data_IF_753283059238
#
_entry.id   IF_753283059238
#
_cell.length_a   1.000
_cell.length_b   1.000
_cell.length_c   1.000
_cell.angle_alpha   90.00
_cell.angle_beta   90.00
_cell.angle_gamma   90.00
#
_symmetry.space_group_name_H-M   'P 1'
#
loop_
_entity.id
_entity.type
_entity.pdbx_description
1 polymer ?
#
# COMPACT_ATOMS: atom_id res chain seq x y z
N UNK A 1 -43.99 -28.16 3.91
CA UNK A 1 -44.33 -27.72 3.52
C UNK A 1 -43.64 -26.07 3.11
N UNK A 2 -43.29 -25.42 4.58
CA UNK A 2 -42.08 -24.76 4.23
C UNK A 2 -40.86 -24.87 3.67
N UNK A 3 -40.01 -25.88 3.43
CA UNK A 3 -39.05 -25.67 2.47
C UNK A 3 -39.63 -25.85 0.98
N UNK A 4 -40.47 -25.94 0.61
CA UNK A 4 -40.72 -25.83 -0.65
C UNK A 4 -41.02 -24.56 -1.50
N UNK A 5 -41.49 -23.78 -0.27
CA UNK A 5 -41.55 -22.21 -0.35
C UNK A 5 -40.53 -21.81 -0.87
N UNK A 6 -39.54 -22.41 0.52
CA UNK A 6 -38.03 -21.23 0.40
C UNK A 6 -37.48 -21.68 -0.71
N UNK A 7 -37.66 -22.88 -1.32
CA UNK A 7 -36.89 -23.18 -2.05
C UNK A 7 -37.37 -22.03 -3.72
N UNK A 8 -38.72 -22.19 -3.54
CA UNK A 8 -39.11 -21.51 -4.49
C UNK A 8 -39.06 -20.40 -4.78
N UNK A 9 -38.81 -19.82 -3.37
CA UNK A 9 -38.35 -18.07 -3.24
C UNK A 9 -36.55 -17.90 -3.35
N UNK A 10 -35.56 -18.89 -3.70
CA UNK A 10 -34.42 -18.72 -4.04
C UNK A 10 -34.22 -18.42 -5.56
N UNK A 11 -33.35 -18.01 -5.82
CA UNK A 11 -32.77 -17.67 -7.26
C UNK A 11 -32.79 -19.17 -7.96
N UNK A 12 -33.16 -19.12 -9.41
CA UNK A 12 -32.93 -20.14 -10.23
C UNK A 12 -31.64 -21.10 -10.65
N UNK A 13 -30.73 -19.68 -10.59
CA UNK A 13 -29.34 -19.61 -10.73
C UNK A 13 -28.54 -20.81 -9.76
N UNK A 14 -27.24 -21.54 -9.85
CA UNK A 14 -27.23 -22.16 -8.73
C UNK A 14 -25.66 -21.54 -8.30
N UNK A 15 -25.48 -20.73 -8.14
CA UNK A 15 -24.76 -20.06 -7.71
C UNK A 15 -24.79 -19.07 -6.93
N UNK A 16 -26.15 -18.47 -7.28
CA UNK A 16 -26.58 -17.23 -6.91
C UNK A 16 -27.61 -17.92 -5.38
N UNK A 17 -28.34 -19.13 -5.90
CA UNK A 17 -28.68 -19.71 -4.77
C UNK A 17 -28.15 -19.57 -3.62
N UNK A 18 -26.62 -20.84 -3.62
CA UNK A 18 -25.70 -21.28 -2.73
C UNK A 18 -25.47 -19.47 -2.15
N UNK A 19 -25.00 -18.74 -2.85
CA UNK A 19 -24.80 -17.76 -2.09
C UNK A 19 -25.65 -17.10 -0.99
N UNK A 20 -26.93 -17.04 -1.53
CA UNK A 20 -28.05 -16.41 -0.34
C UNK A 20 -28.27 -17.15 0.71
N UNK A 21 -28.20 -18.52 0.16
CA UNK A 21 -28.27 -19.74 1.23
C UNK A 21 -27.01 -19.35 2.30
N UNK A 22 -25.69 -19.02 2.16
CA UNK A 22 -24.74 -19.28 2.90
C UNK A 22 -25.02 -17.83 3.25
N UNK A 23 -25.38 -16.76 2.90
CA UNK A 23 -25.42 -15.46 3.78
C UNK A 23 -26.87 -15.37 5.19
N UNK A 24 -28.02 -16.23 4.18
CA UNK A 24 -28.80 -16.70 5.57
C UNK A 24 -28.47 -17.18 6.57
N UNK A 25 -27.17 -18.40 6.36
CA UNK A 25 -26.61 -19.21 7.53
C UNK A 25 -25.89 -18.03 8.27
N UNK A 26 -25.36 -17.13 7.31
CA UNK A 26 -24.09 -16.78 8.54
C UNK A 26 -25.10 -15.45 9.05
N UNK A 27 -26.40 -14.62 8.58
CA UNK A 27 -26.84 -14.10 9.35
C UNK A 27 -27.96 -14.58 10.60
N UNK A 28 -27.87 -15.84 10.39
CA UNK A 28 -28.74 -17.10 11.79
C UNK A 28 -28.13 -17.04 12.29
N UNK A 29 -26.30 -16.96 12.66
CA UNK A 29 -25.16 -16.93 13.25
C UNK A 29 -25.18 -18.88 13.18
N UNK A 30 -25.76 -19.62 11.85
CA UNK A 30 -25.80 -20.91 12.29
C UNK A 30 -23.85 -21.15 11.96
N UNK A 31 -23.70 -20.31 11.04
CA UNK A 31 -21.88 -20.62 9.84
C UNK A 31 -21.37 -19.39 10.66
N UNK A 32 -20.01 -19.18 11.04
CA UNK A 32 -19.29 -17.89 11.09
C UNK A 32 -19.16 -17.63 10.25
N UNK A 33 -18.86 -15.78 10.16
CA UNK A 33 -18.76 -15.15 8.78
C UNK A 33 -17.24 -14.98 8.63
N UNK A 34 -16.62 -15.82 7.52
CA UNK A 34 -15.50 -15.91 7.51
C UNK A 34 -15.24 -14.66 6.75
N UNK A 35 -14.42 -14.02 7.49
CA UNK A 35 -13.65 -12.63 7.20
C UNK A 35 -12.53 -13.31 6.77
N UNK A 36 -12.25 -13.23 5.04
CA UNK A 36 -11.24 -13.11 4.43
C UNK A 36 -10.31 -12.57 4.53
N UNK A 37 -9.51 -12.39 5.93
CA UNK A 37 -8.40 -11.33 6.32
C UNK A 37 -7.37 -11.35 5.25
N UNK A 38 -7.19 -10.57 4.27
CA UNK A 38 -6.14 -10.27 3.04
C UNK A 38 -5.19 -9.79 4.05
N UNK A 39 -4.44 -10.82 4.75
CA UNK A 39 -3.04 -10.83 5.29
C UNK A 39 -2.23 -10.63 4.33
N UNK A 40 -2.49 -9.40 3.89
CA UNK A 40 -1.26 -9.13 2.30
C UNK A 40 -0.19 -8.68 3.72
N UNK A 41 1.17 -9.46 3.83
CA UNK A 41 2.55 -8.82 4.34
C UNK A 41 2.82 -7.43 3.48
N UNK A 42 2.59 -6.75 4.12
CA UNK A 42 2.85 -5.55 3.48
C UNK A 42 4.45 -5.62 3.83
N UNK A 43 5.19 -5.89 2.88
CA UNK A 43 6.47 -5.98 2.93
C UNK A 43 7.17 -4.51 2.97
N UNK A 44 7.16 -3.96 4.33
CA UNK A 44 7.11 -2.79 4.85
C UNK A 44 8.67 -2.79 4.90
N UNK A 45 9.40 -1.41 4.38
CA UNK A 45 10.53 -1.54 4.04
C UNK A 45 11.13 -0.89 5.45
N UNK A 46 12.20 -1.69 6.09
CA UNK A 46 12.95 -1.18 7.66
C UNK A 46 12.96 0.11 7.66
N UNK A 47 12.75 0.68 8.86
CA UNK A 47 12.63 2.42 8.90
C UNK A 47 13.82 2.68 8.78
N UNK A 48 15.38 2.31 8.99
CA UNK A 48 16.82 2.54 8.61
C UNK A 48 16.76 2.51 7.01
N UNK A 49 16.32 1.83 6.62
CA UNK A 49 16.08 1.68 5.15
C UNK A 49 15.74 2.74 4.62
N UNK A 50 14.36 3.04 4.77
CA UNK A 50 13.98 4.20 4.40
C UNK A 50 14.70 5.30 4.84
N UNK A 51 14.93 5.57 5.85
CA UNK A 51 15.69 6.87 6.46
C UNK A 51 16.90 6.98 5.34
N UNK A 52 17.60 5.63 5.00
CA UNK A 52 19.05 5.46 4.23
C UNK A 52 18.58 5.93 2.62
N UNK A 53 17.23 5.52 2.40
CA UNK A 53 16.86 5.82 0.35
C UNK A 53 16.53 7.50 0.68
N UNK A 54 15.80 8.17 2.30
CA UNK A 54 15.37 9.54 1.64
C UNK A 54 17.05 10.17 1.65
N UNK A 55 17.90 10.16 2.87
CA UNK A 55 19.08 10.64 3.16
C UNK A 55 19.74 10.73 1.58
N UNK A 56 20.00 10.09 1.00
CA UNK A 56 20.70 9.65 -0.30
C UNK A 56 20.28 10.21 -1.73
N UNK A 57 18.77 10.36 -1.50
CA UNK A 57 18.12 11.62 -2.58
C UNK A 57 18.44 12.97 -1.94
N UNK A 58 18.44 12.98 -0.75
CA UNK A 58 18.29 14.28 -0.62
C UNK A 58 20.04 15.14 -0.53
N UNK A 59 20.67 14.40 -0.99
CA UNK A 59 22.38 15.11 -1.26
C UNK A 59 22.16 16.14 -2.30
N UNK A 60 23.16 16.91 -2.06
CA UNK A 60 23.57 17.58 -3.24
C UNK A 60 24.15 17.11 -4.49
N UNK A 61 24.80 16.24 -4.50
CA UNK A 61 25.17 15.61 -5.47
C UNK A 61 24.27 14.31 -6.18
N UNK A 62 23.00 14.53 -5.85
CA UNK A 62 22.12 13.76 -6.37
C UNK A 62 21.22 14.52 -7.00
N UNK A 63 20.89 15.75 -6.46
CA UNK A 63 19.49 16.37 -6.20
C UNK A 63 19.93 18.11 -6.25
N UNK A 64 19.22 18.77 -6.90
CA UNK A 64 19.12 20.17 -6.56
C UNK A 64 18.37 20.61 -5.79
N UNK A 65 18.18 21.84 -4.89
CA UNK A 65 17.71 22.63 -3.95
C UNK A 65 16.75 23.76 -4.77
N UNK A 66 15.58 23.64 -5.34
CA UNK A 66 14.69 24.80 -6.03
C UNK A 66 14.88 26.15 -5.18
N UNK A 67 15.17 26.98 -5.71
CA UNK A 67 15.43 28.42 -4.40
C UNK A 67 14.09 29.09 -4.15
N UNK A 68 12.93 29.00 -5.35
CA UNK A 68 11.89 30.04 -5.26
C UNK A 68 11.07 29.72 -3.76
N UNK A 69 9.96 30.48 -3.67
CA UNK A 69 9.39 30.49 -1.94
C UNK A 69 8.19 29.61 -2.49
N UNK A 70 7.73 29.26 -4.05
CA UNK A 70 6.48 28.31 -4.62
C UNK A 70 7.33 26.97 -4.75
N UNK A 71 8.42 26.76 -4.44
CA UNK A 71 8.99 25.57 -4.31
C UNK A 71 8.98 24.65 -3.03
N UNK A 72 8.41 25.07 -2.20
CA UNK A 72 8.21 24.90 -0.81
C UNK A 72 6.31 24.02 -0.77
N UNK A 73 6.28 23.17 -0.14
CA UNK A 73 5.42 22.10 -0.06
C UNK A 73 5.23 21.94 1.47
N UNK A 74 4.11 21.93 1.76
CA UNK A 74 3.08 21.09 3.43
C UNK A 74 2.92 20.11 2.75
N UNK A 75 3.74 19.26 3.59
CA UNK A 75 3.05 17.54 3.79
C UNK A 75 2.91 17.47 5.69
N UNK A 76 1.57 16.46 5.49
CA UNK A 76 1.76 16.01 6.99
C UNK A 76 2.33 14.31 6.91
N UNK A 77 3.23 14.38 7.93
CA UNK A 77 3.40 13.35 8.55
C UNK A 77 2.85 12.04 9.17
N UNK A 78 3.37 10.80 9.05
CA UNK A 78 2.70 9.60 9.88
C UNK A 78 2.40 9.99 10.88
N UNK A 79 2.95 11.06 11.88
CA UNK A 79 2.30 11.31 13.30
C UNK A 79 1.59 12.53 13.31
N UNK A 80 0.99 12.84 12.03
CA UNK A 80 0.01 13.84 12.12
C UNK A 80 0.35 15.62 12.13
N UNK A 81 1.99 15.46 12.29
CA UNK A 81 2.70 16.92 12.45
C UNK A 81 2.53 17.43 10.81
N UNK A 82 2.64 18.51 10.78
CA UNK A 82 2.99 19.13 9.34
C UNK A 82 4.32 19.84 9.01
N UNK A 83 4.92 19.61 8.05
CA UNK A 83 6.13 20.05 8.00
C UNK A 83 6.39 20.67 6.52
N UNK A 84 7.28 21.17 6.45
CA UNK A 84 7.47 22.40 5.25
C UNK A 84 8.82 21.94 4.58
N UNK A 85 8.86 20.92 3.03
CA UNK A 85 9.73 20.65 2.14
C UNK A 85 9.96 21.22 1.34
N UNK A 86 11.23 21.55 0.71
CA UNK A 86 11.90 22.56 -0.22
C UNK A 86 11.85 21.02 -1.11
N UNK A 87 11.07 21.59 -2.71
CA UNK A 87 11.06 20.70 -3.78
C UNK A 87 12.65 20.58 -4.44
N UNK A 88 12.85 19.42 -5.09
CA UNK A 88 14.58 19.50 -5.20
C UNK A 88 14.65 18.24 -6.44
N UNK A 89 15.25 19.00 -7.76
CA UNK A 89 14.96 17.96 -9.20
C UNK A 89 16.16 16.84 -9.38
N UNK A 90 16.05 16.06 -9.20
CA UNK A 90 16.66 15.06 -9.60
C UNK A 90 18.08 15.23 -11.03
N UNK A 91 19.20 15.15 -10.36
CA UNK A 91 20.34 15.48 -11.30
C UNK A 91 20.59 14.40 -12.39
N UNK A 92 20.43 13.34 -12.24
CA UNK A 92 20.22 11.78 -12.88
C UNK A 92 18.54 11.72 -13.16
N UNK A 93 18.43 10.44 -14.48
CA UNK A 93 17.10 9.79 -14.41
C UNK A 93 16.67 9.09 -13.03
N UNK A 94 15.73 8.60 -12.70
CA UNK A 94 15.52 7.70 -11.94
C UNK A 94 15.99 6.34 -11.70
N UNK A 95 16.32 5.91 -12.92
CA UNK A 95 17.05 4.65 -13.43
C UNK A 95 18.61 4.76 -12.40
N UNK A 96 18.95 5.84 -13.69
CA UNK A 96 20.34 5.88 -13.28
C UNK A 96 20.80 6.31 -11.32
N UNK A 97 20.29 7.22 -10.86
CA UNK A 97 19.97 7.37 -9.27
C UNK A 97 19.80 6.35 -8.61
N UNK A 98 19.18 5.27 -9.05
CA UNK A 98 18.84 4.08 -8.37
C UNK A 98 19.99 2.79 -8.00
N UNK A 99 20.40 3.23 -9.50
CA UNK A 99 21.85 2.17 -10.22
C UNK A 99 23.28 2.53 -8.54
N UNK A 100 23.53 4.36 -8.84
CA UNK A 100 23.85 4.82 -7.78
C UNK A 100 23.82 4.67 -6.73
N UNK A 101 22.65 4.29 -6.58
CA UNK A 101 22.31 4.00 -4.44
C UNK A 101 22.66 2.54 -4.32
N UNK A 102 21.98 1.20 -5.35
CA UNK A 102 22.79 0.29 -5.54
C UNK A 102 24.18 0.16 -5.91
N UNK A 103 24.93 0.65 -6.45
CA UNK A 103 25.73 0.45 -6.37
C UNK A 103 27.03 1.15 -5.02
N UNK A 104 26.38 2.04 -4.20
CA UNK A 104 26.74 2.44 -3.19
C UNK A 104 26.33 1.59 -1.99
N UNK A 105 25.48 1.15 -2.15
CA UNK A 105 25.00 0.59 -0.57
C UNK A 105 24.54 -0.99 -1.00
N UNK A 106 24.99 -1.57 -2.25
CA UNK A 106 25.67 -3.24 -2.56
C UNK A 106 24.96 -4.34 -1.74
N UNK A 107 25.71 -4.14 -0.12
CA UNK A 107 26.00 -4.66 0.50
C UNK A 107 24.56 -4.89 1.56
N UNK A 108 23.60 -3.89 1.29
CA UNK A 108 22.06 -4.09 1.84
C UNK A 108 21.30 -4.30 0.93
N UNK A 109 21.00 -6.14 1.28
CA UNK A 109 19.79 -6.22 0.12
C UNK A 109 18.67 -5.74 -0.20
N UNK A 110 18.69 -4.68 -0.93
CA UNK A 110 17.96 -3.41 -1.76
C UNK A 110 17.08 -4.19 -2.51
N UNK A 111 16.74 -5.24 -2.50
CA UNK A 111 15.79 -5.73 -3.64
C UNK A 111 14.24 -5.62 -4.14
N UNK A 112 14.23 -4.43 -4.72
CA UNK A 112 12.58 -4.15 -4.87
C UNK A 112 12.37 -5.54 -5.77
N UNK A 113 11.70 -6.35 -5.32
CA UNK A 113 11.33 -7.67 -6.28
C UNK A 113 9.20 -7.97 -5.56
#
# INVERSE_FOLDING_TARGET
>A
KALKRALHSLPKDTNKSMMVVQHLAQNLNIISKTVRQHTRKQRSLSIELKKLVIQFYQRDDITYQLPGKRDYVTVTDDNGESMTLQKRILLYNIRETYQLFVDEYSNKNVDLS
#
